data_IF_455008125775
#
_entry.id   IF_455008125775
#
_cell.length_a   1.000
_cell.length_b   1.000
_cell.length_c   1.000
_cell.angle_alpha   90.00
_cell.angle_beta   90.00
_cell.angle_gamma   90.00
#
_symmetry.space_group_name_H-M   'P 1'
#
loop_
_entity.id
_entity.type
_entity.pdbx_description
1 polymer ?
#
# COMPACT_ATOMS: atom_id res chain seq x y z
N UNK A 1 -18.92 17.51 5.35
CA UNK A 1 -20.20 17.99 4.57
C UNK A 1 -21.44 17.75 4.90
N UNK A 2 -22.30 18.74 4.19
CA UNK A 2 -23.42 18.47 4.51
C UNK A 2 -24.19 17.48 3.55
N UNK A 3 -24.33 15.97 4.28
CA UNK A 3 -25.07 15.06 2.86
C UNK A 3 -26.07 15.69 1.52
N UNK A 4 -25.61 15.20 0.20
CA UNK A 4 -26.38 15.92 -0.61
C UNK A 4 -27.63 15.29 -0.55
N UNK A 5 -29.42 15.74 -0.09
CA UNK A 5 -30.27 14.78 -0.64
C UNK A 5 -30.56 15.17 -1.84
N UNK A 6 -31.36 14.38 -2.45
CA UNK A 6 -32.27 14.52 -3.88
C UNK A 6 -33.36 15.45 -3.02
N UNK A 7 -33.80 16.65 -3.65
CA UNK A 7 -34.80 17.44 -3.54
C UNK A 7 -36.31 16.20 -3.33
N UNK A 8 -37.09 16.48 -2.21
CA UNK A 8 -38.32 15.23 -1.72
C UNK A 8 -39.29 15.48 -3.30
N UNK A 9 -39.29 16.56 -3.43
CA UNK A 9 -40.22 16.47 -4.58
C UNK A 9 -39.83 15.72 -6.26
N UNK A 10 -38.98 15.22 -6.28
CA UNK A 10 -38.14 14.69 -7.19
C UNK A 10 -37.63 12.96 -6.77
N UNK A 11 -38.39 12.58 -6.00
CA UNK A 11 -37.95 11.38 -5.77
C UNK A 11 -39.76 10.84 -5.51
N UNK A 12 -39.83 9.88 -6.48
CA UNK A 12 -41.43 9.37 -6.81
C UNK A 12 -42.08 8.59 -5.48
N UNK A 13 -43.45 8.91 -5.58
CA UNK A 13 -44.07 8.58 -4.51
C UNK A 13 -44.09 7.16 -3.96
N UNK A 14 -44.30 5.83 -5.14
CA UNK A 14 -44.27 4.62 -4.66
C UNK A 14 -43.04 4.14 -4.46
N UNK A 15 -41.52 4.81 -4.61
CA UNK A 15 -39.99 5.01 -4.26
C UNK A 15 -40.54 4.96 -2.51
N UNK A 16 -40.77 5.95 -1.72
CA UNK A 16 -41.23 6.23 -0.83
C UNK A 16 -41.65 5.66 -0.35
N UNK A 17 -43.19 5.03 -0.66
CA UNK A 17 -43.62 3.70 -0.03
C UNK A 17 -43.00 2.37 0.16
N UNK A 18 -42.41 2.25 -0.83
CA UNK A 18 -41.89 0.54 -0.37
C UNK A 18 -40.77 0.97 -0.03
N UNK A 19 -39.96 1.87 0.42
CA UNK A 19 -38.85 2.10 1.83
C UNK A 19 -39.51 2.05 3.12
N UNK A 20 -40.85 2.67 2.94
CA UNK A 20 -41.17 2.83 4.42
C UNK A 20 -41.90 1.15 4.48
N UNK A 21 -42.06 0.46 3.79
CA UNK A 21 -42.84 -0.93 3.87
C UNK A 21 -41.48 -2.08 3.45
N UNK A 22 -40.24 -1.75 3.16
CA UNK A 22 -39.02 -2.35 3.54
C UNK A 22 -39.06 -3.24 2.37
N UNK A 23 -39.17 -3.21 1.19
CA UNK A 23 -39.84 -3.58 -0.57
C UNK A 23 -38.34 -2.95 -1.17
N UNK A 24 -37.51 -4.00 -1.95
CA UNK A 24 -37.00 -3.77 -2.72
C UNK A 24 -37.63 -3.59 -4.02
N UNK A 25 -37.53 -2.08 -4.50
CA UNK A 25 -37.83 -1.46 -5.92
C UNK A 25 -36.89 -1.20 -7.01
N UNK A 26 -36.25 -1.04 -8.13
CA UNK A 26 -35.14 -0.16 -8.46
C UNK A 26 -35.89 1.17 -8.92
N UNK A 27 -34.70 2.14 -8.55
CA UNK A 27 -34.87 3.63 -8.37
C UNK A 27 -35.22 3.41 -10.35
N UNK A 28 -35.79 4.85 -10.80
CA UNK A 28 -35.47 5.17 -11.87
C UNK A 28 -34.14 5.51 -12.54
N UNK A 29 -34.15 4.91 -13.72
CA UNK A 29 -32.81 5.40 -14.43
C UNK A 29 -32.50 7.05 -14.38
N UNK A 30 -33.40 7.60 -14.65
CA UNK A 30 -33.22 9.16 -14.97
C UNK A 30 -32.89 9.33 -13.54
N UNK A 31 -33.42 9.07 -12.21
CA UNK A 31 -33.32 9.44 -10.77
C UNK A 31 -31.46 8.83 -10.49
N UNK A 32 -31.29 7.92 -10.87
CA UNK A 32 -30.23 7.28 -10.76
C UNK A 32 -28.91 8.39 -11.19
N UNK A 33 -29.19 8.61 -12.27
CA UNK A 33 -28.76 9.74 -13.28
C UNK A 33 -28.41 11.26 -12.87
N UNK A 34 -29.12 11.85 -12.58
CA UNK A 34 -29.53 12.65 -11.79
C UNK A 34 -28.86 12.76 -10.35
N UNK A 35 -28.71 11.75 -9.57
CA UNK A 35 -27.80 11.43 -8.43
C UNK A 35 -26.39 12.09 -8.83
N UNK A 36 -26.10 10.86 -9.48
CA UNK A 36 -24.55 10.77 -10.06
C UNK A 36 -24.34 11.89 -10.40
N UNK A 37 -24.75 12.70 -11.37
CA UNK A 37 -24.65 14.23 -11.85
C UNK A 37 -24.37 15.38 -11.23
N UNK A 38 -25.33 14.83 -10.18
CA UNK A 38 -25.20 15.77 -8.97
C UNK A 38 -24.21 15.99 -7.88
N UNK A 39 -23.28 14.50 -7.37
CA UNK A 39 -22.04 14.06 -7.06
C UNK A 39 -21.29 14.11 -7.83
N UNK A 40 -21.06 13.33 -9.33
CA UNK A 40 -19.92 13.70 -10.08
C UNK A 40 -18.84 15.10 -9.65
N UNK A 41 -19.44 16.45 -9.60
CA UNK A 41 -18.69 17.48 -9.38
C UNK A 41 -17.77 17.42 -8.03
N UNK A 42 -18.39 16.55 -6.76
CA UNK A 42 -18.10 16.91 -5.71
C UNK A 42 -16.62 15.77 -5.63
N UNK A 43 -17.24 14.40 -6.24
CA UNK A 43 -16.65 13.19 -6.31
C UNK A 43 -15.07 13.56 -7.00
N UNK A 44 -15.20 14.10 -7.81
CA UNK A 44 -14.10 14.31 -9.29
C UNK A 44 -13.05 14.99 -8.88
N UNK A 45 -13.32 16.23 -7.51
CA UNK A 45 -11.85 16.67 -7.09
C UNK A 45 -11.11 15.63 -6.02
N UNK A 46 -11.56 15.03 -5.44
CA UNK A 46 -11.09 13.37 -4.52
C UNK A 46 -10.23 12.76 -5.50
N UNK A 47 -10.63 12.60 -6.85
CA UNK A 47 -9.99 11.41 -7.87
C UNK A 47 -8.83 12.24 -8.27
N UNK A 48 -7.73 11.69 -8.60
CA UNK A 48 -6.54 11.96 -9.29
C UNK A 48 -6.60 12.05 -11.03
N UNK A 49 -7.63 13.01 -11.78
CA UNK A 49 -7.88 12.96 -12.99
C UNK A 49 -6.95 13.60 -13.72
N UNK A 50 -6.40 12.56 -13.99
CA UNK A 50 -4.87 12.78 -14.76
C UNK A 50 -4.77 11.88 -16.22
N UNK A 51 -4.40 12.43 -17.13
CA UNK A 51 -4.04 12.06 -18.66
C UNK A 51 -3.70 10.86 -18.48
N UNK A 52 -2.30 9.91 -17.71
CA UNK A 52 -1.49 9.12 -17.84
C UNK A 52 -1.10 9.28 -16.77
N UNK A 53 -0.49 7.62 -15.89
CA UNK A 53 0.64 7.48 -15.37
C UNK A 53 1.15 8.65 -14.73
N UNK A 54 2.17 8.80 -16.06
CA UNK A 54 3.58 9.67 -16.22
C UNK A 54 3.03 11.17 -15.95
N UNK A 55 1.73 11.79 -15.88
CA UNK A 55 1.24 13.14 -15.70
C UNK A 55 1.28 12.86 -14.33
N UNK A 56 0.43 11.61 -13.39
CA UNK A 56 0.69 11.45 -11.81
C UNK A 56 1.81 12.03 -11.42
N UNK A 57 2.69 10.86 -12.04
CA UNK A 57 4.02 10.91 -11.31
C UNK A 57 4.69 12.22 -11.47
N UNK A 58 4.56 12.91 -12.47
CA UNK A 58 5.18 14.32 -12.76
C UNK A 58 4.86 15.12 -12.05
N UNK A 59 3.47 15.45 -11.82
CA UNK A 59 2.75 16.33 -10.58
C UNK A 59 3.52 15.97 -9.30
N UNK A 60 3.53 14.31 -8.54
CA UNK A 60 3.84 14.25 -7.66
C UNK A 60 5.74 14.40 -7.35
N UNK A 61 5.99 14.28 -8.43
CA UNK A 61 7.62 14.93 -8.47
C UNK A 61 7.94 16.06 -8.16
N UNK A 62 6.89 16.96 -8.89
CA UNK A 62 7.36 18.73 -8.92
C UNK A 62 6.46 19.01 -7.41
N UNK A 63 5.62 18.53 -6.81
CA UNK A 63 5.48 18.72 -5.47
C UNK A 63 6.56 18.43 -4.62
N UNK A 64 7.00 17.47 -4.70
CA UNK A 64 8.16 16.93 -4.24
C UNK A 64 9.28 18.06 -3.81
N UNK A 65 9.50 18.51 -5.22
CA UNK A 65 10.61 19.70 -5.43
C UNK A 65 10.38 20.66 -4.88
N UNK A 66 8.89 20.97 -5.17
CA UNK A 66 8.64 22.71 -3.88
C UNK A 66 8.33 22.66 -2.75
N UNK A 67 8.33 21.69 -2.36
CA UNK A 67 8.08 21.20 -0.77
C UNK A 67 9.56 21.22 -0.10
N UNK A 68 10.85 20.48 -0.78
CA UNK A 68 12.01 20.75 -0.29
C UNK A 68 12.27 22.26 -0.76
N UNK A 69 12.32 22.99 -1.68
CA UNK A 69 12.87 24.05 -1.94
C UNK A 69 11.96 25.49 -0.46
N UNK A 70 10.95 24.93 -0.30
CA UNK A 70 10.26 25.41 0.87
C UNK A 70 10.54 24.77 2.11
N UNK A 71 11.65 24.09 2.29
CA UNK A 71 11.95 23.69 3.41
C UNK A 71 10.55 22.83 4.34
N UNK A 72 10.26 22.38 3.38
CA UNK A 72 8.63 21.88 4.12
C UNK A 72 8.57 20.51 3.49
N UNK A 73 8.97 19.53 3.54
CA UNK A 73 9.63 18.35 3.38
C UNK A 73 7.91 17.84 3.40
N UNK A 74 7.11 16.89 3.01
CA UNK A 74 6.32 16.22 2.76
C UNK A 74 6.41 14.68 3.42
N UNK A 75 5.74 14.88 4.57
CA UNK A 75 6.10 13.55 5.90
C UNK A 75 4.95 12.68 5.68
N UNK A 76 3.48 12.69 5.14
CA UNK A 76 2.95 11.60 5.14
C UNK A 76 2.60 11.62 3.51
N UNK A 77 1.36 10.69 3.43
CA UNK A 77 0.88 10.05 1.43
C UNK A 77 -0.13 11.69 1.56
N UNK A 78 -1.23 11.44 3.03
CA UNK A 78 -2.06 12.77 2.34
C UNK A 78 -1.19 14.00 2.07
N UNK A 79 -0.50 14.50 2.61
CA UNK A 79 0.95 16.02 2.32
C UNK A 79 0.88 15.77 1.02
N UNK A 80 1.32 14.83 0.39
CA UNK A 80 1.89 14.47 -1.15
C UNK A 80 1.04 14.05 -2.06
N UNK A 81 -0.66 14.01 -2.18
CA UNK A 81 -1.52 13.72 -2.51
C UNK A 81 -2.02 15.20 -2.64
N UNK A 82 -2.26 16.01 -1.62
CA UNK A 82 -2.66 17.49 -1.38
C UNK A 82 -1.75 18.32 -2.39
N UNK A 83 -0.43 18.14 -2.18
CA UNK A 83 0.72 18.80 -2.85
C UNK A 83 0.74 18.07 -4.24
N UNK A 84 0.92 17.82 -4.64
CA UNK A 84 0.65 17.18 -6.11
C UNK A 84 -0.74 17.60 -6.58
N UNK A 85 -1.72 17.85 -6.37
CA UNK A 85 -2.63 18.01 -6.61
C UNK A 85 -3.02 19.56 -6.94
N UNK A 86 -2.50 19.94 -5.64
CA UNK A 86 -2.23 22.25 -6.08
C UNK A 86 -1.87 22.21 -7.07
N UNK A 87 -0.30 21.38 -7.49
CA UNK A 87 0.10 21.28 -8.88
C UNK A 87 -0.30 20.98 -9.82
N UNK A 88 -1.24 19.85 -10.00
CA UNK A 88 -2.31 19.83 -10.81
C UNK A 88 -2.69 21.01 -11.27
N UNK A 89 -3.74 21.23 -10.08
CA UNK A 89 -4.71 22.54 -10.45
C UNK A 89 -4.07 23.91 -10.86
N UNK A 90 -2.76 24.08 -10.58
CA UNK A 90 -2.26 25.33 -10.77
C UNK A 90 -2.00 25.38 -12.68
N UNK A 91 -1.46 23.87 -13.32
CA UNK A 91 -1.08 24.06 -14.64
C UNK A 91 -2.71 23.93 -15.86
N UNK A 92 -3.68 23.18 -14.72
CA UNK A 92 -5.03 22.57 -15.62
C UNK A 92 -5.28 24.24 -15.77
N UNK A 93 -5.30 24.56 -17.23
CA UNK A 93 -5.85 25.99 -17.98
C UNK A 93 -7.60 26.31 -17.74
N UNK A 94 -7.99 24.72 -18.23
CA UNK A 94 -9.41 24.75 -18.46
C UNK A 94 -9.95 23.65 -17.38
N UNK A 95 -10.69 24.18 -16.70
CA UNK A 95 -11.95 23.04 -15.96
C UNK A 95 -13.07 22.42 -16.95
N UNK A 96 -12.31 20.72 -17.26
CA UNK A 96 -12.91 20.49 -18.10
C UNK A 96 -14.51 20.38 -18.19
N UNK A 97 -15.20 20.56 -18.91
CA UNK A 97 -16.74 19.98 -18.55
C UNK A 97 -16.70 19.10 -18.48
N UNK A 98 -17.73 18.37 -17.64
CA UNK A 98 -17.87 17.21 -16.46
C UNK A 98 -17.98 15.81 -17.04
N UNK A 99 -18.02 15.89 -18.83
CA UNK A 99 -18.34 14.78 -19.69
C UNK A 99 -17.29 14.50 -20.46
N UNK A 100 -15.92 15.10 -19.91
CA UNK A 100 -15.22 14.96 -21.22
C UNK A 100 -13.39 14.24 -20.09
N UNK A 101 -13.14 13.46 -21.17
CA UNK A 101 -11.65 12.43 -20.61
C UNK A 101 -11.04 13.00 -20.56
N UNK A 102 -10.19 12.90 -19.16
CA UNK A 102 -8.99 13.57 -18.86
C UNK A 102 -8.15 14.54 -20.08
N UNK A 103 -7.37 15.62 -20.14
CA UNK A 103 -7.14 15.84 -21.05
C UNK A 103 -5.68 16.10 -20.61
N UNK A 104 -4.57 15.66 -21.59
CA UNK A 104 -2.98 15.92 -21.63
C UNK A 104 -2.84 17.97 -20.82
N UNK A 105 -2.18 17.92 -19.92
CA UNK A 105 -2.12 19.22 -19.52
C UNK A 105 -0.43 19.25 -20.09
N UNK A 106 -0.68 20.22 -20.89
CA UNK A 106 0.58 21.10 -21.55
C UNK A 106 0.78 22.31 -20.74
N UNK A 107 2.24 21.63 -20.10
CA UNK A 107 2.72 22.83 -19.70
C UNK A 107 4.48 22.51 -19.05
N UNK A 108 5.19 23.71 -19.73
CA UNK A 108 6.96 22.80 -20.14
C UNK A 108 7.13 22.69 -18.54
N UNK A 109 6.85 23.21 -17.80
CA UNK A 109 7.62 22.67 -16.29
C UNK A 109 6.61 21.28 -16.20
N UNK A 110 5.60 20.73 -16.28
CA UNK A 110 4.77 19.36 -15.92
C UNK A 110 5.33 18.44 -16.87
N UNK A 111 6.35 18.64 -18.35
CA UNK A 111 6.59 18.19 -19.46
C UNK A 111 7.96 17.74 -18.27
N UNK A 112 9.00 18.69 -17.84
CA UNK A 112 10.37 18.47 -17.23
C UNK A 112 10.17 17.24 -15.87
N UNK A 113 8.96 17.66 -15.30
CA UNK A 113 8.43 16.41 -13.95
C UNK A 113 8.29 15.65 -14.87
N UNK A 114 7.93 15.16 -15.83
CA UNK A 114 7.32 14.11 -16.47
C UNK A 114 8.46 13.30 -16.75
N UNK A 115 9.34 13.92 -17.28
CA UNK A 115 10.73 13.67 -17.84
C UNK A 115 11.72 13.10 -16.88
N UNK A 116 11.65 13.70 -15.41
CA UNK A 116 12.42 13.63 -14.30
C UNK A 116 12.25 12.03 -13.87
N UNK A 117 10.34 12.45 -13.80
CA UNK A 117 10.10 11.20 -12.79
C UNK A 117 10.16 10.12 -14.07
N UNK A 118 9.97 9.80 -15.25
CA UNK A 118 10.90 8.75 -16.14
C UNK A 118 11.89 8.02 -16.07
N UNK A 119 12.96 9.40 -15.47
CA UNK A 119 14.37 8.94 -15.24
C UNK A 119 14.74 8.19 -14.53
N UNK A 120 13.75 8.51 -13.41
CA UNK A 120 13.76 7.98 -11.49
C UNK A 120 13.45 6.67 -11.96
N UNK A 121 12.34 6.89 -12.11
CA UNK A 121 11.80 5.17 -12.98
C UNK A 121 12.52 4.49 -13.66
N UNK A 122 13.31 4.64 -14.58
CA UNK A 122 14.33 3.72 -15.13
C UNK A 122 14.91 2.59 -13.88
N UNK A 123 15.29 3.54 -12.93
CA UNK A 123 16.02 2.84 -11.69
C UNK A 123 15.10 2.67 -10.58
N UNK A 124 13.85 2.35 -10.59
CA UNK A 124 13.28 2.34 -9.75
C UNK A 124 13.11 3.34 -8.62
N UNK A 125 13.45 4.16 -8.88
CA UNK A 125 13.16 5.64 -7.86
C UNK A 125 12.53 6.34 -7.70
N UNK A 126 12.31 7.54 -7.05
CA UNK A 126 10.83 8.42 -7.42
C UNK A 126 11.57 9.90 -6.53
N UNK A 127 10.59 10.99 -6.16
CA UNK A 127 10.59 11.97 -5.95
C UNK A 127 10.88 11.93 -4.18
N UNK A 128 10.80 10.41 -3.39
CA UNK A 128 11.03 10.78 -2.27
C UNK A 128 12.62 10.46 -1.84
N UNK A 129 13.34 9.72 -3.09
CA UNK A 129 14.92 9.33 -3.17
C UNK A 129 15.57 10.49 -3.50
N UNK A 130 14.75 11.77 -3.62
CA UNK A 130 15.69 13.18 -3.74
C UNK A 130 16.46 13.60 -2.33
N UNK A 131 17.72 14.12 -2.49
CA UNK A 131 18.14 15.04 -1.25
C UNK A 131 17.27 16.37 -0.56
N UNK A 132 17.52 16.98 0.21
CA UNK A 132 17.05 17.51 1.60
C UNK A 132 16.03 18.87 0.29
N UNK A 133 17.76 19.39 -0.52
CA UNK A 133 17.34 20.60 -1.58
C UNK A 133 16.99 20.45 -2.68
N UNK A 134 16.11 18.86 -2.92
CA UNK A 134 16.03 18.70 -4.67
C UNK A 134 16.70 19.06 -5.62
N UNK A 135 18.34 18.90 -5.36
CA UNK A 135 19.23 18.85 -6.03
C UNK A 135 19.77 17.56 -6.92
N UNK A 136 19.79 16.35 -6.42
CA UNK A 136 19.96 15.08 -6.58
C UNK A 136 19.73 14.24 -5.94
N UNK A 137 19.90 13.09 -5.72
CA UNK A 137 20.00 11.81 -5.29
C UNK A 137 20.12 11.88 -3.67
N UNK A 138 19.46 11.63 -2.73
CA UNK A 138 19.91 11.84 -1.57
C UNK A 138 21.03 10.34 -0.95
N UNK A 139 21.76 10.62 0.00
CA UNK A 139 23.21 10.22 0.34
C UNK A 139 22.61 8.35 1.01
N UNK A 140 23.29 7.38 0.40
CA UNK A 140 22.61 6.07 1.09
C UNK A 140 23.26 6.19 2.62
N UNK A 141 22.59 5.47 3.88
CA UNK A 141 23.36 5.46 5.02
C UNK A 141 23.45 3.75 5.13
N UNK A 142 24.73 3.53 5.53
CA UNK A 142 25.24 2.50 5.80
C UNK A 142 24.72 1.56 7.14
N UNK A 143 24.03 2.10 7.82
CA UNK A 143 23.50 1.57 9.07
C UNK A 143 22.48 0.94 8.75
N UNK A 144 21.31 1.34 7.80
CA UNK A 144 20.77 0.78 7.09
C UNK A 144 20.60 -0.83 6.10
N UNK A 145 21.67 -0.43 5.86
CA UNK A 145 22.40 -1.73 5.72
C UNK A 145 22.30 -3.01 6.66
N UNK A 146 22.71 -2.55 7.61
CA UNK A 146 22.95 -3.49 8.89
C UNK A 146 22.12 -3.62 9.28
N UNK A 147 21.04 -2.91 9.40
CA UNK A 147 19.34 -3.01 10.06
C UNK A 147 18.74 -4.14 8.90
N UNK A 148 19.01 -3.72 7.79
CA UNK A 148 18.25 -4.79 6.41
C UNK A 148 18.58 -6.29 6.90
N UNK A 149 19.95 -6.35 6.86
CA UNK A 149 20.74 -7.62 7.45
C UNK A 149 20.33 -8.53 8.87
N UNK A 150 20.13 -8.05 9.75
CA UNK A 150 19.83 -8.34 10.84
C UNK A 150 18.22 -8.83 10.97
N UNK A 151 17.65 -7.98 10.32
CA UNK A 151 16.03 -7.87 9.83
C UNK A 151 15.97 -9.06 8.88
N UNK A 152 16.68 -9.25 7.75
CA UNK A 152 16.72 -10.64 7.38
C UNK A 152 16.83 -11.81 7.71
N UNK A 153 17.63 -11.87 8.69
CA UNK A 153 18.51 -12.98 9.19
C UNK A 153 17.62 -13.51 10.75
N UNK A 154 16.65 -12.60 10.72
CA UNK A 154 15.62 -12.59 12.14
C UNK A 154 14.37 -13.61 10.92
N UNK A 155 14.12 -12.54 9.76
CA UNK A 155 13.12 -13.18 9.10
C UNK A 155 13.14 -14.53 8.62
N UNK A 156 14.59 -15.05 8.05
CA UNK A 156 14.90 -16.26 7.64
C UNK A 156 14.97 -17.42 8.64
N UNK A 157 15.03 -17.00 9.99
CA UNK A 157 14.34 -17.61 11.12
C UNK A 157 13.12 -17.51 11.42
N UNK A 158 12.75 -17.30 10.73
CA UNK A 158 11.17 -17.35 11.67
C UNK A 158 9.90 -17.59 10.03
N UNK A 159 11.15 -18.00 9.37
CA UNK A 159 10.28 -18.28 7.98
C UNK A 159 9.42 -19.63 7.89
N UNK A 160 9.87 -20.66 8.75
CA UNK A 160 8.92 -21.54 8.63
C UNK A 160 7.47 -21.10 9.80
N UNK A 161 7.77 -20.65 10.05
CA UNK A 161 6.38 -19.97 11.44
C UNK A 161 5.18 -19.26 10.67
N UNK A 162 6.42 -18.10 9.73
CA UNK A 162 5.81 -17.61 8.71
C UNK A 162 5.03 -18.79 7.49
N UNK A 163 5.46 -19.44 7.10
CA UNK A 163 5.27 -20.38 6.08
C UNK A 163 3.75 -21.04 6.44
N UNK A 164 3.97 -21.76 7.96
CA UNK A 164 2.63 -22.43 8.30
C UNK A 164 1.61 -21.65 8.69
N UNK A 165 1.92 -20.48 9.16
CA UNK A 165 0.42 -19.75 9.73
C UNK A 165 0.15 -18.40 8.83
N UNK A 166 0.55 -18.24 7.85
CA UNK A 166 0.29 -17.20 6.46
C UNK A 166 0.22 -17.46 5.25
N UNK A 167 1.22 -18.50 4.88
CA UNK A 167 0.61 -19.11 3.51
C UNK A 167 -0.55 -19.55 3.02
N UNK A 168 -1.29 -20.34 3.68
CA UNK A 168 -2.35 -20.59 3.38
C UNK A 168 -3.78 -19.32 3.25
N UNK A 169 -3.09 -18.74 4.19
CA UNK A 169 -4.22 -17.55 4.26
C UNK A 169 -3.87 -16.17 2.79
N UNK A 170 -2.69 -16.00 2.35
CA UNK A 170 -2.19 -15.68 1.25
C UNK A 170 -2.76 -16.40 -0.25
N UNK A 171 -2.30 -17.82 -0.11
CA UNK A 171 -2.79 -18.95 -1.35
C UNK A 171 -4.69 -18.45 -1.20
N UNK A 172 -5.00 -18.66 -0.23
CA UNK A 172 -6.76 -18.49 -0.46
C UNK A 172 -7.24 -16.80 -1.09
N UNK A 173 -6.33 -16.13 0.06
CA UNK A 173 -6.90 -14.24 -0.86
C UNK A 173 -6.66 -14.77 -2.52
N UNK A 174 -5.18 -14.87 -2.88
CA UNK A 174 -4.96 -14.96 -3.91
C UNK A 174 -6.12 -15.87 -4.73
N UNK A 175 -6.58 -17.03 -4.70
CA UNK A 175 -7.37 -17.58 -5.04
C UNK A 175 -8.88 -17.11 -5.14
N UNK A 176 -8.92 -16.84 -4.13
CA UNK A 176 -10.67 -15.70 -4.51
C UNK A 176 -10.12 -14.36 -5.16
N UNK A 177 -9.36 -13.99 -4.79
CA UNK A 177 -9.11 -12.74 -5.81
C UNK A 177 -9.18 -12.57 -7.53
N UNK A 178 -8.46 -14.11 -7.46
CA UNK A 178 -8.20 -14.23 -8.82
C UNK A 178 -9.47 -14.89 -9.52
N UNK A 179 -10.16 -15.25 -9.13
CA UNK A 179 -11.53 -15.73 -9.58
C UNK A 179 -12.55 -14.95 -9.68
N UNK A 180 -12.53 -13.84 -9.15
CA UNK A 180 -13.55 -12.47 -9.08
C UNK A 180 -13.31 -11.93 -10.73
N UNK A 181 -14.86 -11.93 -11.20
CA UNK A 181 -14.81 -10.91 -12.67
C UNK A 181 -14.77 -9.07 -12.38
N UNK A 182 -15.07 -8.88 -11.08
CA UNK A 182 -15.34 -7.69 -10.52
C UNK A 182 -14.40 -6.45 -10.29
N UNK A 183 -13.05 -7.02 -10.82
CA UNK A 183 -11.83 -6.00 -11.37
C UNK A 183 -10.61 -6.06 -10.50
N UNK A 184 -9.62 -5.32 -10.81
CA UNK A 184 -8.46 -5.04 -9.59
C UNK A 184 -8.63 -5.14 -7.96
N UNK A 185 -9.90 -4.01 -8.31
CA UNK A 185 -10.25 -3.51 -6.64
C UNK A 185 -11.05 -4.54 -5.99
N UNK A 186 -11.97 -5.43 -6.24
CA UNK A 186 -12.14 -6.69 -5.84
C UNK A 186 -11.78 -7.68 -4.92
N UNK A 187 -10.03 -7.81 -6.05
CA UNK A 187 -9.10 -8.47 -5.55
C UNK A 187 -8.06 -8.14 -4.36
N UNK A 188 -8.25 -7.05 -4.05
CA UNK A 188 -7.47 -6.63 -2.90
C UNK A 188 -8.49 -6.54 -1.65
N UNK A 189 -9.85 -6.39 -1.88
CA UNK A 189 -11.05 -6.53 -0.80
C UNK A 189 -11.29 -8.25 -0.34
N UNK A 190 -10.90 -9.47 -1.54
CA UNK A 190 -10.92 -10.34 -1.12
C UNK A 190 -9.40 -11.23 -0.35
N UNK A 191 -8.58 -10.42 -0.71
CA UNK A 191 -7.55 -10.35 -0.29
C UNK A 191 -7.38 -9.63 1.15
N UNK A 192 -7.64 -9.15 1.49
CA UNK A 192 -8.01 -8.20 3.30
C UNK A 192 -9.24 -9.05 3.73
N UNK A 193 -10.24 -9.72 3.51
CA UNK A 193 -11.17 -10.24 3.92
C UNK A 193 -10.30 -11.87 4.44
N UNK A 194 -9.81 -12.44 3.56
CA UNK A 194 -9.16 -13.64 3.52
C UNK A 194 -7.73 -13.31 4.87
N UNK A 195 -7.48 -12.39 5.07
CA UNK A 195 -6.41 -11.98 5.93
C UNK A 195 -7.36 -11.58 7.07
N UNK A 196 -8.27 -11.52 7.48
CA UNK A 196 -8.91 -11.31 8.41
C UNK A 196 -9.55 -12.40 9.39
N UNK A 197 -10.49 -12.42 8.40
CA UNK A 197 -11.35 -14.11 8.48
C UNK A 197 -10.23 -15.14 8.49
N UNK A 198 -9.47 -15.46 7.75
CA UNK A 198 -8.81 -16.84 7.41
C UNK A 198 -7.97 -16.55 8.53
N UNK A 199 -7.66 -15.79 9.37
CA UNK A 199 -6.59 -15.85 11.10
C UNK A 199 -7.62 -16.36 12.09
N UNK A 200 -8.99 -15.53 12.02
CA UNK A 200 -9.62 -16.27 12.82
C UNK A 200 -10.08 -18.03 12.38
N UNK A 201 -10.47 -18.17 11.13
CA UNK A 201 -10.99 -19.46 11.32
C UNK A 201 -9.70 -20.59 11.26
N UNK A 202 -8.46 -20.12 10.17
CA UNK A 202 -7.48 -20.99 9.95
C UNK A 202 -6.28 -21.06 11.38
N UNK A 203 -6.42 -19.95 11.53
CA UNK A 203 -4.95 -20.68 13.09
C UNK A 203 -5.50 -21.51 14.04
N UNK A 204 -6.47 -21.57 14.68
CA UNK A 204 -7.29 -22.45 15.90
C UNK A 204 -6.72 -23.76 14.53
N UNK A 205 -7.27 -24.54 13.84
CA UNK A 205 -6.79 -25.53 12.83
C UNK A 205 -5.44 -25.77 12.74
N UNK A 206 -4.49 -24.48 12.10
CA UNK A 206 -3.12 -24.76 12.03
C UNK A 206 -2.09 -24.84 12.89
N UNK A 207 -2.83 -24.32 14.61
CA UNK A 207 -2.50 -24.73 15.85
C UNK A 207 -2.28 -26.28 16.19
N UNK A 208 -3.37 -26.67 15.95
CA UNK A 208 -3.59 -28.15 16.14
C UNK A 208 -2.48 -28.92 15.11
N UNK A 209 -2.88 -28.84 13.71
CA UNK A 209 -1.63 -29.49 12.83
C UNK A 209 -0.16 -29.36 13.49
N UNK A 210 0.19 -28.20 13.81
CA UNK A 210 1.30 -27.76 14.39
C UNK A 210 1.82 -29.16 15.78
N UNK A 211 0.79 -28.79 16.49
CA UNK A 211 0.86 -29.96 17.85
C UNK A 211 0.82 -30.91 17.53
N UNK A 212 -0.20 -31.24 16.77
CA UNK A 212 -0.13 -32.89 16.07
C UNK A 212 1.26 -33.27 15.33
N UNK A 213 1.88 -32.37 14.45
CA UNK A 213 3.17 -32.45 13.88
C UNK A 213 4.31 -32.57 15.01
N UNK A 214 4.56 -31.42 15.79
CA UNK A 214 5.27 -31.61 16.72
C UNK A 214 5.39 -32.90 17.37
N UNK A 215 4.22 -33.41 17.69
CA UNK A 215 3.96 -34.66 18.81
C UNK A 215 4.34 -35.95 17.23
N UNK A 216 3.55 -36.42 16.35
CA UNK A 216 4.19 -37.08 14.93
C UNK A 216 5.60 -37.07 14.79
N UNK A 217 6.31 -36.16 14.44
CA UNK A 217 7.58 -35.93 14.50
C UNK A 217 8.93 -35.54 15.37
N UNK A 218 8.46 -36.12 16.59
CA UNK A 218 9.38 -36.13 17.99
C UNK A 218 10.74 -36.67 18.02
N UNK A 219 10.69 -37.29 17.56
CA UNK A 219 12.10 -38.25 17.61
C UNK A 219 12.97 -38.09 16.76
N UNK A 220 12.72 -37.36 15.37
CA UNK A 220 13.34 -36.66 14.81
C UNK A 220 13.67 -34.95 15.03
N UNK A 221 12.77 -34.69 15.65
CA UNK A 221 12.88 -33.00 16.85
C UNK A 221 13.76 -32.96 17.41
N UNK A 222 13.62 -34.31 18.49
CA UNK A 222 14.51 -34.92 19.21
C UNK A 222 15.96 -34.47 18.89
N UNK A 223 16.60 -35.26 17.58
CA UNK A 223 17.62 -35.59 16.93
C UNK A 223 18.26 -33.98 16.54
N UNK A 224 17.53 -33.13 16.05
CA UNK A 224 18.31 -31.81 15.25
C UNK A 224 17.75 -30.68 16.37
N UNK A 225 16.79 -30.50 17.01
CA UNK A 225 16.55 -29.35 17.89
C UNK A 225 16.79 -29.42 19.26
N UNK A 226 16.92 -30.63 19.87
CA UNK A 226 17.58 -31.15 20.78
C UNK A 226 15.72 -31.06 22.07
N UNK A 227 14.68 -31.62 21.06
CA UNK A 227 13.27 -30.99 21.90
C UNK A 227 12.50 -32.71 22.02
N UNK A 228 12.07 -32.05 23.45
CA UNK A 228 12.05 -33.79 23.64
C UNK A 228 10.62 -33.24 24.65
N UNK A 229 9.38 -33.82 24.21
CA UNK A 229 8.07 -33.17 24.98
C UNK A 229 8.33 -33.76 26.37
N UNK A 230 8.61 -34.89 26.75
CA UNK A 230 8.69 -35.63 27.82
C UNK A 230 9.43 -35.55 28.62
N UNK A 231 10.83 -34.53 28.17
CA UNK A 231 11.85 -33.95 29.31
C UNK A 231 11.30 -32.23 29.31
N UNK A 232 10.62 -31.86 28.65
CA UNK A 232 9.91 -30.44 29.20
C UNK A 232 9.05 -30.40 30.16
N UNK A 233 7.60 -31.20 29.99
CA UNK A 233 6.64 -31.62 29.85
C UNK A 233 6.25 -32.68 31.25
N UNK A 234 7.24 -33.87 31.22
CA UNK A 234 7.08 -34.71 32.31
C UNK A 234 6.17 -35.73 31.62
N UNK A 235 6.10 -37.23 31.82
CA UNK A 235 5.20 -38.10 31.23
C UNK A 235 3.32 -38.53 32.21
N UNK A 236 3.35 -37.25 32.82
CA UNK A 236 1.57 -37.29 33.37
C UNK A 236 1.14 -37.16 32.64
N UNK A 237 0.31 -37.59 32.24
CA UNK A 237 -1.49 -37.24 31.26
C UNK A 237 -1.74 -35.47 31.35
N UNK A 238 -1.60 -35.44 32.25
CA UNK A 238 -2.02 -34.35 33.17
C UNK A 238 -1.09 -32.88 32.38
N UNK A 239 0.27 -33.32 32.37
CA UNK A 239 1.36 -32.42 31.94
C UNK A 239 1.34 -32.54 30.42
N UNK A 240 1.32 -33.71 29.62
CA UNK A 240 1.08 -33.48 28.61
C UNK A 240 -0.02 -32.95 27.72
N UNK A 241 -1.32 -32.73 28.22
CA UNK A 241 -2.63 -32.16 28.12
C UNK A 241 -2.13 -30.59 28.20
N UNK A 242 -1.14 -30.24 29.51
CA UNK A 242 -1.13 -28.57 29.81
C UNK A 242 -0.03 -28.02 28.89
N UNK A 243 1.43 -28.69 28.37
CA UNK A 243 1.75 -28.99 27.11
C UNK A 243 0.94 -28.33 25.66
N UNK A 244 0.23 -29.76 25.47
CA UNK A 244 -0.80 -28.97 24.06
C UNK A 244 -1.34 -27.69 24.37
N UNK A 245 -1.68 -27.45 25.37
CA UNK A 245 -2.62 -26.22 25.29
C UNK A 245 -1.60 -25.05 25.79
N UNK A 246 -0.88 -25.32 26.09
CA UNK A 246 0.23 -24.07 26.28
C UNK A 246 0.44 -23.66 24.76
N UNK A 247 1.12 -25.09 24.12
CA UNK A 247 1.72 -24.71 22.73
C UNK A 247 0.30 -23.91 21.88
N UNK A 248 -0.83 -24.60 21.85
CA UNK A 248 -1.83 -24.38 20.75
C UNK A 248 -2.28 -22.83 21.57
N UNK A 249 -2.07 -22.01 22.70
CA UNK A 249 -2.77 -20.79 22.63
C UNK A 249 -1.46 -19.52 22.48
N UNK A 250 -0.15 -20.38 22.93
CA UNK A 250 1.26 -19.52 22.32
C UNK A 250 1.34 -19.25 20.96
N UNK A 251 0.84 -20.33 20.11
CA UNK A 251 0.99 -20.38 18.78
C UNK A 251 0.16 -18.60 17.89
N UNK A 252 -1.07 -18.32 18.64
CA UNK A 252 -1.71 -17.23 18.41
C UNK A 252 -0.64 -15.99 18.17
N UNK A 253 -0.42 -15.73 19.52
CA UNK A 253 0.65 -14.48 19.55
C UNK A 253 1.80 -15.04 18.57
N UNK A 254 2.32 -15.85 18.58
CA UNK A 254 3.80 -16.10 17.65
C UNK A 254 3.34 -15.43 16.11
N UNK A 255 2.06 -16.41 15.60
CA UNK A 255 1.53 -15.91 14.43
C UNK A 255 1.41 -14.42 14.10
N UNK A 256 0.91 -13.73 14.55
CA UNK A 256 0.38 -12.68 14.88
C UNK A 256 1.61 -11.88 14.83
N UNK A 257 2.95 -12.21 16.09
CA UNK A 257 4.27 -11.76 15.96
C UNK A 257 4.72 -11.48 14.82
N UNK A 258 4.97 -12.84 14.34
CA UNK A 258 5.78 -12.99 13.08
C UNK A 258 5.10 -12.41 11.50
N UNK A 259 3.90 -12.37 11.88
CA UNK A 259 2.71 -11.47 10.60
C UNK A 259 3.61 -10.08 10.66
N UNK A 260 2.89 -9.12 12.10
CA UNK A 260 3.51 -7.78 12.45
C UNK A 260 4.81 -7.78 11.97
N UNK A 261 6.31 -8.72 12.20
CA UNK A 261 7.58 -8.67 11.83
C UNK A 261 7.89 -8.99 10.07
N UNK A 262 6.94 -9.84 9.98
CA UNK A 262 7.13 -9.54 8.04
C UNK A 262 6.69 -7.96 7.59
N UNK A 263 5.90 -7.18 7.93
CA UNK A 263 5.97 -5.98 7.99
C UNK A 263 7.37 -5.13 7.56
N UNK A 264 7.54 -5.59 9.07
CA UNK A 264 8.69 -4.46 9.51
C UNK A 264 9.93 -4.80 8.60
N UNK A 265 9.69 -6.21 8.13
CA UNK A 265 10.96 -6.65 7.14
C UNK A 265 10.89 -6.05 6.08
N UNK A 266 9.76 -5.92 5.54
CA UNK A 266 9.47 -5.87 4.04
C UNK A 266 9.46 -4.28 3.93
N UNK A 267 9.45 -3.60 5.07
CA UNK A 267 9.85 -2.06 4.82
C UNK A 267 11.26 -1.81 4.54
N UNK A 268 11.58 -2.53 5.51
CA UNK A 268 13.31 -2.43 6.09
C UNK A 268 13.85 -2.21 4.46
N UNK A 269 13.63 -4.17 4.03
CA UNK A 269 14.06 -4.41 2.59
C UNK A 269 13.77 -3.52 1.48
N UNK A 270 12.31 -2.78 1.59
CA UNK A 270 12.12 -1.89 0.39
C UNK A 270 13.27 -0.80 0.20
N UNK A 271 13.04 -0.19 1.59
CA UNK A 271 14.48 1.04 1.82
C UNK A 271 15.70 0.58 1.59
N UNK A 272 16.20 -0.43 1.95
CA UNK A 272 17.62 -1.26 1.49
C UNK A 272 17.79 -1.08 0.23
N UNK A 273 16.32 -1.88 -1.07
CA UNK A 273 16.65 -2.26 -2.22
C UNK A 273 17.07 -0.35 -3.01
N UNK A 274 16.14 0.35 -2.23
CA UNK A 274 16.33 1.73 -2.93
C UNK A 274 17.32 2.24 -2.47
N UNK A 275 18.26 2.47 -1.25
CA UNK A 275 19.35 2.75 -0.93
C UNK A 275 20.39 1.83 -1.69
N UNK A 276 20.36 0.86 -1.93
CA UNK A 276 21.40 0.57 -2.81
C UNK A 276 21.48 0.69 -4.41
N UNK A 277 20.30 0.88 -4.79
CA UNK A 277 20.17 1.44 -6.20
C UNK A 277 21.21 2.57 -6.19
N UNK A 278 20.24 3.78 -5.31
CA UNK A 278 21.07 5.08 -5.34
C UNK A 278 22.64 4.97 -5.36
N UNK A 279 22.92 3.81 -4.65
CA UNK A 279 25.18 3.52 -4.40
C UNK A 279 25.36 3.55 -5.67
N UNK A 280 24.63 2.44 -6.32
CA UNK A 280 24.76 1.64 -7.63
C UNK A 280 24.72 2.41 -8.75
N UNK A 281 23.65 3.38 -8.49
CA UNK A 281 23.99 4.48 -9.45
C UNK A 281 24.86 5.41 -10.62
N UNK A 282 25.31 5.42 -11.62
CA UNK A 282 26.70 5.83 -12.34
C UNK A 282 26.23 7.21 -11.76
N UNK A 283 27.78 7.53 -11.89
CA UNK A 283 28.23 9.10 -11.69
C UNK A 283 27.22 10.05 -12.82
N UNK A 284 27.79 9.66 -14.31
CA UNK A 284 27.11 10.32 -15.47
C UNK A 284 25.47 10.10 -15.33
N UNK A 285 24.77 9.37 -15.33
CA UNK A 285 23.42 9.76 -14.42
C UNK A 285 23.10 10.57 -13.34
N UNK A 286 23.74 10.49 -12.57
CA UNK A 286 23.54 11.61 -11.49
C UNK A 286 23.84 12.97 -11.50
N UNK A 287 25.09 13.07 -12.70
CA UNK A 287 24.95 14.72 -12.98
C UNK A 287 24.35 14.72 -13.74
N UNK A 288 23.56 14.20 -14.78
CA UNK A 288 22.58 14.61 -15.73
C UNK A 288 20.82 14.86 -15.49
N UNK A 289 20.93 13.80 -14.05
CA UNK A 289 19.89 14.38 -13.02
C UNK A 289 19.54 15.11 -12.34
N UNK A 290 20.76 16.07 -12.33
CA UNK A 290 21.11 16.94 -11.15
C UNK A 290 21.30 18.37 -11.60
N UNK A 291 21.28 18.30 -13.13
CA UNK A 291 21.30 19.26 -14.04
C UNK A 291 19.29 19.51 -14.29
N UNK A 292 19.41 18.45 -14.89
CA UNK A 292 17.25 18.57 -15.19
C UNK A 292 16.97 18.87 -13.81
N UNK A 293 16.86 18.46 -12.56
CA UNK A 293 16.35 18.86 -11.20
C UNK A 293 16.81 20.53 -11.12
N UNK A 294 18.01 20.77 -11.55
CA UNK A 294 18.75 22.52 -12.09
C UNK A 294 17.54 23.16 -12.07
N UNK A 295 17.09 22.67 -13.62
CA UNK A 295 16.96 23.14 -14.57
C UNK A 295 15.00 23.63 -14.12
N UNK A 296 14.40 22.44 -13.59
CA UNK A 296 13.06 22.46 -13.27
C UNK A 296 12.92 23.27 -11.60
N UNK A 297 13.88 23.59 -10.72
CA UNK A 297 14.32 24.19 -9.73
C UNK A 297 13.77 25.78 -10.33
N UNK A 298 15.15 26.34 -11.54
CA UNK A 298 15.04 27.16 -11.82
C UNK A 298 13.89 27.56 -12.41
N UNK A 299 13.30 27.34 -13.25
CA UNK A 299 11.74 27.38 -13.78
C UNK A 299 10.87 27.38 -12.68
N UNK A 300 11.00 26.65 -11.54
CA UNK A 300 9.60 26.73 -10.57
C UNK A 300 10.04 28.54 -9.91
N UNK A 301 11.25 28.63 -10.10
CA UNK A 301 11.72 30.25 -8.80
C UNK A 301 11.22 31.30 -10.06
N UNK A 302 11.21 31.11 -11.51
CA UNK A 302 10.97 31.94 -12.56
C UNK A 302 9.35 32.20 -12.44
N UNK A 303 8.72 31.42 -12.65
CA UNK A 303 7.29 30.80 -12.17
C UNK A 303 6.76 31.95 -11.20
N UNK A 304 7.11 31.73 -9.65
CA UNK A 304 6.75 32.01 -8.66
C UNK A 304 7.37 34.42 -9.30
N UNK A 305 8.45 34.67 -9.64
CA UNK A 305 8.36 36.34 -10.35
C UNK A 305 7.24 36.53 -10.68
#
# INVERSE_FOLDING_TARGET
>A
GDPHYLPEDKIPEDLIEAVKKRQWVEPPQELVRSLRDNLRPHLQPLTPNVSSWDEHGGTHLIAQVQSRMENKPLRTWREEVLAARNVRDRYQTELEHVDSKPVKIEHPILDRGIEIHKKLGERNLDGRDLNKDATGLRKGNPLRLVDATIRTAIMVALLPVFLVSLSLQMALGRFLGDRTDEGVDARTTYQFLAAMFGSVLMWPFISLLTVGGLWWFEAELETILCFNWTQMFGESSSMVTTAILTVYLCSFPTYWLTGRFFGFWWDSYVDTKKAFRRLTTPGIYKNELEEKLTNLRDSLVSEKR
#
